data_IF_387080766320
#
_entry.id   IF_387080766320
#
_cell.length_a   1.000
_cell.length_b   1.000
_cell.length_c   1.000
_cell.angle_alpha   90.00
_cell.angle_beta   90.00
_cell.angle_gamma   90.00
#
_symmetry.space_group_name_H-M   'P 1'
#
loop_
_entity.id
_entity.type
_entity.pdbx_description
1 polymer ?
#
# COMPACT_ATOMS: atom_id res chain seq x y z
N UNK A 1 18.20 47.62 61.82
CA UNK A 1 17.85 47.05 63.20
C UNK A 1 16.62 47.54 63.02
N UNK A 2 15.07 46.34 62.98
CA UNK A 2 13.80 46.57 63.15
C UNK A 2 12.60 45.73 62.24
N UNK A 3 12.70 44.52 62.78
CA UNK A 3 11.26 43.76 62.07
C UNK A 3 10.31 44.50 63.05
N UNK A 4 8.92 44.29 63.13
CA UNK A 4 7.96 43.02 62.55
C UNK A 4 7.19 43.47 62.00
N UNK A 5 6.93 42.31 60.82
CA UNK A 5 5.95 41.50 61.24
C UNK A 5 4.15 41.67 60.50
N UNK A 6 3.53 40.73 59.94
CA UNK A 6 2.73 40.50 58.59
C UNK A 6 1.16 40.90 58.52
N UNK A 7 0.76 41.14 57.04
CA UNK A 7 -0.71 41.66 57.41
C UNK A 7 -1.41 40.24 56.16
N UNK A 8 -2.02 39.32 56.71
CA UNK A 8 -2.76 38.48 55.99
C UNK A 8 -4.33 39.12 55.37
N UNK A 9 -4.17 38.78 54.14
CA UNK A 9 -5.58 39.26 52.99
C UNK A 9 -4.94 38.64 51.99
N UNK A 10 -5.38 37.55 51.64
CA UNK A 10 -6.93 37.38 51.44
C UNK A 10 -7.00 38.03 50.42
N UNK A 11 -7.08 38.07 48.97
CA UNK A 11 -8.47 38.00 47.67
C UNK A 11 -7.64 36.84 46.64
N UNK A 12 -8.21 35.37 46.35
CA UNK A 12 -8.35 34.97 44.88
C UNK A 12 -9.55 36.01 44.04
N UNK A 13 -8.57 36.20 43.00
CA UNK A 13 -9.23 36.66 41.61
C UNK A 13 -8.80 35.81 40.73
N UNK A 14 -9.11 34.56 40.11
CA UNK A 14 -8.86 34.17 38.79
C UNK A 14 -9.54 34.72 38.05
N UNK A 15 -8.66 35.57 37.32
CA UNK A 15 -9.02 36.13 36.05
C UNK A 15 -8.74 34.71 34.62
N UNK A 16 -10.20 33.98 34.64
CA UNK A 16 -9.61 33.22 33.15
C UNK A 16 -10.33 33.85 32.18
N UNK A 17 -9.55 34.48 31.58
CA UNK A 17 -9.26 35.00 30.12
C UNK A 17 -9.69 33.66 29.34
N UNK A 18 -11.09 33.60 28.81
CA UNK A 18 -11.54 32.86 27.55
C UNK A 18 -11.02 32.95 26.12
N UNK A 19 -10.47 32.02 26.25
CA UNK A 19 -9.80 32.01 24.37
C UNK A 19 -10.62 31.24 23.97
N UNK A 20 -11.72 32.17 23.44
CA UNK A 20 -12.86 31.45 21.95
C UNK A 20 -11.81 30.70 20.71
N UNK A 21 -11.22 29.82 21.14
CA UNK A 21 -10.93 28.68 19.92
C UNK A 21 -11.65 28.47 18.86
N UNK A 22 -12.06 29.06 18.37
CA UNK A 22 -13.38 28.62 17.24
C UNK A 22 -12.53 27.16 16.61
N UNK A 23 -13.01 25.87 17.30
CA UNK A 23 -13.25 24.46 17.29
C UNK A 23 -13.53 24.43 15.31
N UNK A 24 -12.24 24.87 14.09
CA UNK A 24 -12.87 24.35 13.19
C UNK A 24 -13.43 22.29 12.81
N UNK A 25 -14.42 21.95 13.07
CA UNK A 25 -13.93 20.78 12.44
C UNK A 25 -13.37 20.42 11.57
N UNK A 26 -11.80 19.88 12.64
CA UNK A 26 -11.37 18.80 11.31
C UNK A 26 -11.55 17.37 10.98
N UNK A 27 -12.29 17.78 9.33
CA UNK A 27 -12.74 16.43 9.28
C UNK A 27 -11.65 15.74 8.87
N UNK A 28 -10.93 14.74 9.78
CA UNK A 28 -9.97 13.22 9.36
C UNK A 28 -10.94 12.54 8.64
N UNK A 29 -10.25 12.87 7.26
CA UNK A 29 -11.00 11.91 6.21
C UNK A 29 -10.23 10.48 6.62
N UNK A 30 -10.89 9.29 6.81
CA UNK A 30 -10.73 8.70 6.95
C UNK A 30 -10.06 7.98 5.89
N UNK A 31 -8.90 7.13 5.65
CA UNK A 31 -8.70 6.28 4.06
C UNK A 31 -10.00 5.52 3.96
N UNK A 32 -10.80 5.83 2.63
CA UNK A 32 -11.64 4.78 2.26
C UNK A 32 -10.84 3.03 2.49
N UNK A 33 -11.59 2.41 2.72
CA UNK A 33 -11.30 0.48 3.04
C UNK A 33 -10.97 0.72 1.43
N UNK A 34 -9.81 -0.36 1.28
CA UNK A 34 -9.21 -0.27 -0.03
C UNK A 34 -10.84 -1.43 -0.68
N UNK A 35 -10.77 -1.45 -1.58
CA UNK A 35 -11.23 -2.53 -2.43
C UNK A 35 -10.81 -3.91 -2.59
N UNK A 36 -11.67 -4.98 -2.59
CA UNK A 36 -10.66 -6.22 -2.77
C UNK A 36 -9.93 -6.93 -3.41
N UNK A 37 -10.42 -6.30 -4.54
CA UNK A 37 -9.34 -5.97 -5.94
C UNK A 37 -8.69 -4.91 -5.71
N UNK A 38 -8.10 -4.04 -5.45
CA UNK A 38 -7.37 -3.60 -5.13
C UNK A 38 -6.26 -3.83 -4.25
N UNK A 39 -6.93 -4.38 -2.92
CA UNK A 39 -5.76 -5.23 -2.00
C UNK A 39 -5.52 -6.43 -2.75
N UNK A 40 -5.66 -7.38 -3.33
CA UNK A 40 -4.98 -8.36 -4.53
C UNK A 40 -4.04 -8.21 -5.29
N UNK A 41 -4.38 -6.84 -6.08
CA UNK A 41 -3.56 -6.43 -6.99
C UNK A 41 -2.18 -5.80 -6.26
N UNK A 42 -2.79 -5.12 -5.09
CA UNK A 42 -1.33 -4.32 -4.22
C UNK A 42 -0.27 -5.86 -3.69
N UNK A 43 -1.17 -6.40 -3.27
CA UNK A 43 -0.22 -7.87 -2.63
C UNK A 43 0.39 -8.62 -4.31
N UNK A 44 0.13 -8.63 -5.14
CA UNK A 44 0.05 -9.23 -6.31
C UNK A 44 1.59 -8.58 -7.16
N UNK A 45 1.35 -6.83 -7.22
CA UNK A 45 2.47 -6.19 -7.57
C UNK A 45 3.55 -6.32 -6.36
N UNK A 46 3.83 -6.72 -5.15
CA UNK A 46 4.68 -6.62 -4.32
C UNK A 46 5.23 -7.66 -4.80
N UNK A 47 4.62 -9.34 -4.84
CA UNK A 47 5.39 -10.22 -5.42
C UNK A 47 5.85 -10.70 -6.66
N UNK A 48 5.67 -9.88 -7.53
CA UNK A 48 6.26 -9.44 -8.94
C UNK A 48 7.43 -8.73 -8.61
N UNK A 49 7.39 -7.82 -7.45
CA UNK A 49 9.02 -7.23 -7.12
C UNK A 49 9.79 -8.28 -6.65
N UNK A 50 8.61 -8.49 -5.79
CA UNK A 50 10.13 -9.57 -4.56
C UNK A 50 10.81 -10.79 -5.63
N UNK A 51 9.81 -11.05 -6.49
CA UNK A 51 10.40 -12.18 -7.49
C UNK A 51 11.26 -11.65 -8.18
N UNK A 52 11.00 -10.76 -9.04
CA UNK A 52 12.26 -10.28 -9.56
C UNK A 52 13.53 -9.67 -8.73
N UNK A 53 13.42 -8.68 -7.96
CA UNK A 53 14.24 -8.60 -6.98
C UNK A 53 15.28 -10.29 -6.11
N UNK A 54 14.51 -10.90 -6.64
CA UNK A 54 15.21 -12.23 -5.74
C UNK A 54 16.17 -13.40 -6.63
N UNK A 55 15.19 -13.22 -7.97
CA UNK A 55 15.83 -14.08 -9.04
C UNK A 55 16.57 -13.23 -10.13
N UNK A 56 16.46 -12.02 -10.37
CA UNK A 56 16.99 -11.19 -11.61
C UNK A 56 16.52 -11.60 -12.78
N UNK A 57 16.89 -10.70 -13.73
CA UNK A 57 16.10 -10.31 -15.14
C UNK A 57 17.08 -11.26 -16.14
N UNK A 58 17.76 -12.25 -15.71
CA UNK A 58 18.27 -13.44 -16.83
C UNK A 58 17.34 -14.11 -17.69
N UNK A 59 17.59 -14.27 -18.85
CA UNK A 59 16.57 -15.42 -19.54
C UNK A 59 15.19 -14.58 -19.71
N UNK A 60 14.67 -13.08 -19.48
CA UNK A 60 13.48 -12.73 -19.87
C UNK A 60 13.62 -11.55 -20.66
N UNK A 61 12.42 -12.02 -21.76
CA UNK A 61 12.58 -11.02 -23.02
C UNK A 61 11.67 -9.83 -21.90
N UNK A 62 12.28 -8.57 -23.28
CA UNK A 62 11.52 -7.07 -22.65
C UNK A 62 9.73 -7.22 -22.62
N UNK A 63 9.26 -7.74 -23.83
CA UNK A 63 8.05 -8.11 -24.47
C UNK A 63 7.17 -8.49 -23.33
N UNK A 64 8.03 -10.10 -22.36
CA UNK A 64 7.24 -10.69 -21.10
C UNK A 64 7.39 -9.83 -19.99
N UNK A 65 8.52 -8.81 -19.93
CA UNK A 65 8.54 -7.90 -18.53
C UNK A 65 7.40 -6.67 -18.79
N UNK A 66 7.59 -5.91 -20.56
CA UNK A 66 6.42 -5.27 -20.52
C UNK A 66 5.26 -5.30 -20.52
N UNK A 67 4.61 -6.53 -21.29
CA UNK A 67 3.51 -7.19 -20.94
C UNK A 67 2.79 -7.38 -19.72
N UNK A 68 3.36 -7.47 -18.71
CA UNK A 68 3.22 -8.27 -17.26
C UNK A 68 3.28 -6.69 -16.51
N UNK A 69 3.89 -5.28 -16.98
CA UNK A 69 4.04 -4.35 -16.16
C UNK A 69 2.89 -3.75 -16.59
N UNK A 70 2.22 -3.94 -18.03
CA UNK A 70 0.95 -3.25 -18.39
C UNK A 70 -0.20 -3.60 -17.76
N UNK A 71 0.02 -5.08 -17.07
CA UNK A 71 -0.90 -5.41 -16.45
C UNK A 71 -1.07 -5.02 -15.12
N UNK A 72 -0.65 -4.71 -14.44
CA UNK A 72 0.65 -4.09 -13.25
C UNK A 72 -0.25 -3.11 -13.12
N UNK A 73 0.04 -1.48 -14.49
CA UNK A 73 -0.27 -0.49 -14.70
C UNK A 73 -2.17 -0.29 -14.79
N UNK A 74 -2.82 -1.26 -15.46
CA UNK A 74 -4.41 -1.56 -14.92
C UNK A 74 -4.64 -1.67 -13.95
N UNK A 75 -4.20 -2.09 -12.69
CA UNK A 75 -4.83 -2.38 -11.94
C UNK A 75 -5.44 -3.43 -11.66
N UNK A 76 -4.14 -4.29 -12.76
CA UNK A 76 -4.55 -6.06 -12.53
C UNK A 76 -6.06 -6.38 -12.91
N UNK A 77 -6.34 -5.42 -13.84
CA UNK A 77 -8.29 -5.66 -14.65
C UNK A 77 -8.00 -6.18 -16.01
N UNK A 78 -7.21 -6.35 -16.72
CA UNK A 78 -6.93 -6.57 -18.08
C UNK A 78 -6.71 -8.15 -18.28
N UNK A 79 -7.70 -8.14 -19.56
CA UNK A 79 -7.85 -9.60 -19.51
C UNK A 79 -6.16 -9.98 -19.54
N UNK A 80 -5.70 -11.67 -19.11
CA UNK A 80 -4.12 -12.10 -19.04
C UNK A 80 -3.99 -12.60 -20.55
N UNK A 81 -2.64 -11.90 -20.94
CA UNK A 81 -1.35 -11.88 -22.33
C UNK A 81 -0.69 -11.78 -22.40
N UNK A 82 0.31 -13.03 -20.75
CA UNK A 82 1.39 -12.38 -21.10
C UNK A 82 1.46 -14.00 -21.01
N UNK A 83 2.10 -14.27 -22.36
CA UNK A 83 2.37 -15.26 -22.45
C UNK A 83 4.09 -15.96 -22.60
N UNK A 84 4.49 -16.85 -21.59
CA UNK A 84 5.86 -17.03 -21.44
C UNK A 84 6.57 -18.07 -22.78
N UNK A 85 7.29 -17.45 -22.81
CA UNK A 85 8.10 -18.05 -24.16
C UNK A 85 9.59 -18.90 -24.03
N UNK A 86 10.31 -18.26 -22.64
CA UNK A 86 11.30 -18.81 -22.06
C UNK A 86 10.88 -19.98 -21.05
N UNK A 87 12.36 -21.00 -20.72
CA UNK A 87 11.89 -21.55 -19.48
C UNK A 87 12.36 -20.60 -18.41
N UNK A 88 12.77 -19.91 -18.42
CA UNK A 88 12.99 -18.49 -17.61
C UNK A 88 12.26 -17.56 -17.07
N UNK A 89 11.68 -17.53 -18.30
CA UNK A 89 9.87 -16.64 -18.07
C UNK A 89 8.73 -17.78 -17.89
N UNK A 90 9.17 -19.77 -18.22
CA UNK A 90 7.63 -19.90 -17.61
C UNK A 90 7.96 -20.34 -16.41
N UNK A 91 9.32 -20.67 -15.48
CA UNK A 91 9.99 -20.63 -13.85
C UNK A 91 8.89 -19.35 -13.19
N UNK A 92 9.23 -18.18 -13.90
CA UNK A 92 8.29 -17.32 -13.05
C UNK A 92 7.41 -17.34 -12.82
N UNK A 93 6.33 -17.33 -14.27
CA UNK A 93 5.10 -17.83 -14.40
C UNK A 93 4.63 -18.11 -13.04
N UNK A 94 5.15 -19.76 -13.03
CA UNK A 94 4.76 -20.85 -12.49
C UNK A 94 5.06 -19.96 -10.64
N UNK A 95 6.26 -19.57 -10.51
CA UNK A 95 6.67 -18.94 -9.31
C UNK A 95 5.30 -17.54 -8.78
N UNK A 96 4.92 -16.88 -9.92
CA UNK A 96 4.12 -16.45 -9.56
C UNK A 96 2.46 -16.36 -9.41
N UNK A 97 2.41 -17.48 -9.80
CA UNK A 97 0.91 -18.04 -9.60
C UNK A 97 0.88 -18.67 -8.12
N UNK A 98 2.08 -19.73 -8.02
CA UNK A 98 2.35 -20.30 -6.04
C UNK A 98 2.19 -18.59 -5.66
N UNK A 99 2.18 -18.09 -6.00
CA UNK A 99 2.58 -16.67 -4.94
C UNK A 99 1.07 -15.53 -4.58
N UNK A 100 0.68 -16.08 -5.97
CA UNK A 100 -0.69 -15.32 -6.02
C UNK A 100 -1.59 -16.51 -4.87
N UNK A 101 -1.83 -17.61 -5.05
CA UNK A 101 -2.74 -18.70 -4.33
C UNK A 101 -1.66 -18.15 -2.63
N UNK A 102 -0.83 -18.28 -2.56
CA UNK A 102 -0.07 -18.06 -1.17
C UNK A 102 -0.52 -16.53 -0.71
N UNK A 103 -0.91 -15.66 -1.54
CA UNK A 103 -1.22 -14.04 -0.82
C UNK A 103 -3.01 -14.26 -0.61
N UNK A 104 -3.70 -15.17 -0.94
CA UNK A 104 -5.07 -15.37 -0.93
C UNK A 104 -6.10 -14.75 -2.26
N UNK A 105 -5.51 -14.98 -3.40
CA UNK A 105 -5.72 -15.06 -4.67
C UNK A 105 -5.83 -16.12 -5.06
N UNK A 106 -7.25 -16.21 -6.07
CA UNK A 106 -7.25 -17.20 -7.19
C UNK A 106 -6.05 -17.86 -8.07
N UNK A 107 -5.51 -19.17 -8.63
CA UNK A 107 -4.77 -19.11 -9.25
C UNK A 107 -4.99 -18.43 -10.71
N UNK A 108 -6.12 -18.35 -10.96
CA UNK A 108 -6.84 -17.30 -12.30
C UNK A 108 -6.50 -16.02 -12.36
N UNK A 109 -6.00 -15.19 -11.04
CA UNK A 109 -5.67 -13.82 -10.89
C UNK A 109 -4.47 -13.63 -11.44
N UNK A 110 -3.28 -13.97 -12.12
CA UNK A 110 -2.26 -13.84 -12.73
C UNK A 110 -2.68 -13.54 -14.03
N UNK A 111 -1.84 -12.67 -14.81
CA UNK A 111 -1.90 -12.59 -16.13
C UNK A 111 -1.41 -13.76 -17.72
N UNK A 112 -1.35 -14.76 -17.08
CA UNK A 112 -0.34 -15.59 -17.91
C UNK A 112 -1.52 -16.78 -18.35
N UNK A 113 -1.28 -16.36 -19.73
CA UNK A 113 -2.40 -16.83 -20.66
C UNK A 113 -1.14 -17.33 -22.09
N UNK A 114 -1.43 -18.03 -22.94
CA UNK A 114 -0.77 -18.01 -24.60
C UNK A 114 -2.28 -18.35 -25.63
N UNK A 115 -2.31 -17.38 -26.17
CA UNK A 115 -3.16 -17.70 -27.47
C UNK A 115 -2.65 -18.27 -28.66
N UNK A 116 -3.67 -19.53 -29.04
CA UNK A 116 -2.95 -20.17 -30.24
C UNK A 116 -2.81 -19.27 -31.53
#
# INVERSE_FOLDING_TARGET
MSRPLPSIAAAMIFLAGLVVGGTVPSTAQEPQPQSWPEVKCARYKKAWSEALAHRGMKGLSRDFIERHDTFLASGCTTKGDVCPRSAEELDLANMMVVAAMNAGTASTFPPFSCRK
#
